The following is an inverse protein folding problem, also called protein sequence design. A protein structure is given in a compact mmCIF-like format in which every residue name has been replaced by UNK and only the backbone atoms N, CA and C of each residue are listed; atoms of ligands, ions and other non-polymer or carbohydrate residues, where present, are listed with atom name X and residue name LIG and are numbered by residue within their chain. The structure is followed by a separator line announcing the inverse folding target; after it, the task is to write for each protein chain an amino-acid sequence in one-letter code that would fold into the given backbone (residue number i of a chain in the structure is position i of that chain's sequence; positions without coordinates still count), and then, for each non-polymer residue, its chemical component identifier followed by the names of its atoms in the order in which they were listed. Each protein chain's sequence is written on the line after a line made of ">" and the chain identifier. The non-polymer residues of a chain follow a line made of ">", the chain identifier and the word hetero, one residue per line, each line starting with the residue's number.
data_IF_060007767303
#
_entry.id   IF_060007767303
#
_cell.length_a   1.000
_cell.length_b   1.000
_cell.length_c   1.000
_cell.angle_alpha   90.00
_cell.angle_beta   90.00
_cell.angle_gamma   90.00
#
_symmetry.space_group_name_H-M   'P 1'
#
loop_
_entity.id
_entity.type
_entity.pdbx_description
1 polymer ?
#
# COMPACT_ATOMS: atom_id res chain seq x y z
N UNK A 1 -9.71 0.70 19.28
CA UNK A 1 -8.30 1.62 19.32
C UNK A 1 -8.54 3.31 18.63
N UNK A 2 -9.68 3.31 18.11
CA UNK A 2 -9.74 5.18 18.23
C UNK A 2 -11.08 5.61 19.15
N UNK A 3 -10.02 6.54 19.86
CA UNK A 3 -11.07 6.90 21.02
C UNK A 3 -12.29 8.11 20.58
N UNK A 4 -11.76 9.23 19.51
CA UNK A 4 -12.66 10.18 18.73
C UNK A 4 -13.77 9.17 17.61
N UNK A 5 -13.55 8.78 16.67
CA UNK A 5 -13.99 8.38 15.58
C UNK A 5 -14.27 6.83 15.51
N UNK A 6 -15.17 6.49 14.96
CA UNK A 6 -16.10 5.03 14.70
C UNK A 6 -16.43 5.03 13.32
N UNK A 7 -15.80 3.50 12.68
CA UNK A 7 -15.69 3.39 10.78
C UNK A 7 -14.97 4.30 10.54
N UNK A 8 -14.27 3.88 9.62
CA UNK A 8 -13.83 4.44 8.25
C UNK A 8 -13.77 4.22 6.82
N UNK A 9 -14.05 5.14 5.93
CA UNK A 9 -14.15 5.23 4.14
C UNK A 9 -13.03 5.10 3.46
N UNK A 10 -12.95 4.16 2.69
CA UNK A 10 -11.81 4.43 1.70
C UNK A 10 -12.13 6.04 0.78
N UNK A 11 -10.67 5.99 0.03
CA UNK A 11 -10.76 7.21 -0.86
C UNK A 11 -11.75 6.78 -1.98
N UNK A 12 -12.44 7.79 -2.28
CA UNK A 12 -13.77 7.45 -3.58
C UNK A 12 -12.82 7.31 -4.66
N UNK A 13 -13.74 6.38 -5.48
CA UNK A 13 -12.59 5.50 -6.58
C UNK A 13 -13.76 4.79 -7.66
N UNK A 14 -13.03 5.26 -8.94
CA UNK A 14 -13.53 4.82 -10.48
C UNK A 14 -13.48 3.08 -10.16
N UNK A 15 -14.20 2.90 -10.87
CA UNK A 15 -14.98 1.51 -11.43
C UNK A 15 -15.00 1.34 -12.90
N UNK A 16 -13.95 0.66 -13.53
CA UNK A 16 -13.84 0.59 -14.55
C UNK A 16 -13.20 -0.92 -15.33
N UNK A 17 -13.99 -1.82 -16.22
CA UNK A 17 -13.25 -2.91 -16.76
C UNK A 17 -12.83 -2.38 -18.04
N UNK A 18 -11.69 -3.68 -17.71
CA UNK A 18 -10.78 -3.43 -18.95
C UNK A 18 -10.63 -4.79 -19.24
N UNK A 19 -10.34 -5.03 -20.63
CA UNK A 19 -9.63 -6.24 -21.05
C UNK A 19 -8.38 -6.75 -20.92
N UNK A 20 -8.09 -7.55 -20.26
CA UNK A 20 -6.48 -8.12 -20.26
C UNK A 20 -6.42 -9.58 -20.71
N UNK A 21 -6.16 -10.13 -21.96
CA UNK A 21 -5.71 -10.84 -22.00
C UNK A 21 -6.81 -11.13 -22.74
N UNK A 22 -7.55 -12.45 -22.43
CA UNK A 22 -8.76 -13.00 -22.43
C UNK A 22 -10.13 -12.42 -21.14
N UNK A 23 -9.36 -12.31 -20.30
CA UNK A 23 -9.84 -11.60 -19.15
C UNK A 23 -10.79 -10.40 -19.16
N UNK A 24 -11.67 -10.32 -18.33
CA UNK A 24 -12.33 -9.08 -18.29
C UNK A 24 -11.69 -8.92 -16.26
N UNK A 25 -11.02 -7.47 -16.35
CA UNK A 25 -10.54 -7.54 -15.26
C UNK A 25 -11.40 -6.02 -14.76
N UNK A 26 -11.76 -6.04 -13.31
CA UNK A 26 -12.44 -4.98 -12.59
C UNK A 26 -11.01 -4.29 -11.94
N UNK A 27 -11.10 -3.24 -12.76
CA UNK A 27 -9.73 -1.89 -11.92
C UNK A 27 -10.64 -0.81 -11.63
N UNK A 28 -10.14 -0.65 -10.06
CA UNK A 28 -10.44 -0.03 -8.88
C UNK A 28 -9.49 1.00 -8.41
N UNK A 29 -9.47 2.39 -8.77
CA UNK A 29 -8.93 3.59 -8.49
C UNK A 29 -9.05 4.81 -8.33
N UNK A 30 -8.18 5.58 -7.72
CA UNK A 30 -8.91 7.01 -6.97
C UNK A 30 -9.52 7.57 -7.84
N UNK A 31 -10.46 8.74 -7.90
CA UNK A 31 -10.88 9.13 -8.50
C UNK A 31 -9.69 10.27 -8.88
N UNK A 32 -9.38 10.89 -9.85
CA UNK A 32 -9.05 12.03 -10.70
C UNK A 32 -9.02 13.30 -9.39
N UNK A 33 -10.19 13.63 -9.67
CA UNK A 33 -10.32 15.02 -8.66
C UNK A 33 -9.92 14.58 -7.46
N UNK A 34 -9.51 13.41 -6.83
CA UNK A 34 -9.01 13.15 -5.66
C UNK A 34 -7.22 13.80 -5.57
N UNK A 35 -6.81 13.72 -6.98
CA UNK A 35 -5.07 14.18 -7.06
C UNK A 35 -5.00 15.43 -6.64
N UNK A 36 -6.12 16.59 -6.77
CA UNK A 36 -6.14 17.51 -6.71
C UNK A 36 -6.23 18.17 -5.17
N UNK A 37 -6.07 17.32 -4.46
CA UNK A 37 -6.32 17.57 -3.28
C UNK A 37 -4.86 16.42 -2.24
N UNK A 38 -4.13 16.42 -3.00
CA UNK A 38 -3.09 16.47 -2.66
C UNK A 38 -1.63 17.14 -2.78
N UNK A 39 -1.09 17.37 -2.01
CA UNK A 39 0.00 18.57 -1.98
C UNK A 39 1.05 17.58 -2.37
N UNK A 40 1.61 18.23 -3.00
CA UNK A 40 3.09 17.61 -3.60
C UNK A 40 4.39 17.90 -2.26
N UNK A 41 4.83 16.89 -1.40
CA UNK A 41 5.62 17.42 -0.91
C UNK A 41 7.30 17.16 -1.38
N UNK A 42 6.92 16.04 -2.41
CA UNK A 42 8.96 16.04 -3.18
C UNK A 42 8.25 16.03 -4.76
N UNK A 43 9.31 16.23 -5.27
CA UNK A 43 9.03 16.59 -6.97
C UNK A 43 8.74 15.34 -7.17
N UNK A 44 8.13 15.14 -8.64
CA UNK A 44 7.42 13.84 -9.21
C UNK A 44 8.84 13.20 -9.80
N UNK A 45 9.59 12.51 -8.67
CA UNK A 45 10.73 12.00 -9.47
C UNK A 45 10.41 10.20 -9.69
N UNK A 46 10.34 9.60 -10.75
CA UNK A 46 10.13 7.99 -11.20
C UNK A 46 11.10 7.44 -10.21
N UNK A 47 10.97 7.42 -8.96
CA UNK A 47 11.54 6.25 -8.27
C UNK A 47 11.72 4.48 -8.58
N UNK A 48 12.34 4.20 -9.58
CA UNK A 48 12.48 3.20 -10.21
C UNK A 48 13.41 2.34 -9.13
N UNK A 49 12.75 1.23 -8.50
CA UNK A 49 13.25 0.18 -7.54
C UNK A 49 14.15 -1.20 -7.96
N UNK A 50 15.44 -0.44 -7.67
CA UNK A 50 16.46 -1.52 -8.58
C UNK A 50 17.09 -2.72 -7.30
N UNK A 51 17.53 -3.81 -7.69
CA UNK A 51 17.22 -5.09 -6.97
C UNK A 51 18.52 -4.50 -6.01
N UNK A 52 19.38 -4.07 -6.38
CA UNK A 52 20.91 -4.10 -5.56
C UNK A 52 21.15 -2.75 -4.76
N UNK A 53 20.02 -2.19 -4.20
CA UNK A 53 19.86 -0.64 -3.51
C UNK A 53 18.10 -1.01 -2.27
N UNK A 54 18.73 -0.70 -1.27
CA UNK A 54 17.98 -0.60 -0.26
C UNK A 54 17.70 1.00 -0.09
N UNK A 55 16.21 1.01 -0.31
CA UNK A 55 15.46 2.54 -0.13
C UNK A 55 15.04 2.70 0.72
N UNK A 56 15.47 3.94 1.43
CA UNK A 56 14.61 4.39 2.39
C UNK A 56 13.91 6.05 1.89
N UNK A 57 12.87 6.09 2.02
CA UNK A 57 11.61 7.08 1.76
C UNK A 57 11.32 7.77 3.07
N UNK A 58 11.71 9.30 3.88
CA UNK A 58 11.14 9.78 4.46
C UNK A 58 9.87 10.42 4.68
N UNK A 59 8.84 9.79 5.35
CA UNK A 59 7.39 10.11 5.43
C UNK A 59 7.37 11.84 5.86
N UNK A 60 7.19 13.04 4.83
CA UNK A 60 7.39 13.63 5.53
C UNK A 60 6.04 14.33 6.39
N UNK A 61 4.89 13.78 6.16
CA UNK A 61 3.45 13.94 7.01
C UNK A 61 3.18 13.02 7.62
N UNK A 62 4.04 11.33 7.91
CA UNK A 62 3.94 10.89 8.48
C UNK A 62 2.39 9.91 8.15
N UNK A 63 1.28 9.59 8.81
CA UNK A 63 0.40 8.63 7.94
C UNK A 63 -0.72 9.62 7.29
N UNK A 64 -0.37 10.84 6.65
CA UNK A 64 -0.93 11.11 5.37
C UNK A 64 0.16 11.60 4.34
N UNK A 65 -0.25 10.13 3.65
CA UNK A 65 0.77 9.67 2.66
C UNK A 65 0.43 9.10 1.25
N UNK A 66 0.84 9.89 0.21
CA UNK A 66 0.56 9.40 -1.37
C UNK A 66 1.82 9.00 -1.35
N UNK A 67 2.07 7.84 -2.06
CA UNK A 67 3.40 7.05 -2.56
C UNK A 67 3.11 6.25 -3.71
N UNK A 68 3.99 6.84 -4.33
CA UNK A 68 3.72 6.14 -6.15
C UNK A 68 5.44 5.76 -6.59
N UNK A 69 5.55 4.65 -7.01
CA UNK A 69 6.88 4.59 -7.61
C UNK A 69 6.16 3.23 -8.72
N UNK A 70 7.71 2.59 -9.36
CA UNK A 70 7.48 1.86 -10.28
C UNK A 70 8.68 0.77 -9.32
N UNK A 71 8.05 -0.49 -9.53
CA UNK A 71 8.66 -1.82 -9.24
C UNK A 71 9.02 -2.15 -10.17
N UNK A 72 10.83 -2.48 -10.15
CA UNK A 72 11.27 -2.91 -12.19
C UNK A 72 11.95 -4.52 -11.54
N UNK A 73 11.35 -5.17 -10.43
CA UNK A 73 12.12 -6.00 -9.52
C UNK A 73 11.07 -7.20 -9.66
N UNK A 74 10.95 -8.22 -9.85
CA UNK A 74 9.95 -9.68 -9.84
C UNK A 74 9.54 -9.59 -8.25
N UNK A 75 10.42 -9.61 -7.52
CA UNK A 75 9.98 -9.37 -5.75
C UNK A 75 10.63 -8.66 -4.83
N UNK A 76 9.39 -7.65 -3.94
CA UNK A 76 10.08 -6.53 -3.58
C UNK A 76 9.54 -6.38 -1.82
N UNK A 77 10.01 -6.61 -1.05
CA UNK A 77 9.21 -5.92 0.42
C UNK A 77 9.77 -4.71 1.05
N UNK A 78 8.60 -4.37 1.30
CA UNK A 78 8.33 -2.86 1.71
C UNK A 78 7.84 -2.79 2.87
N UNK A 79 8.11 -2.13 3.76
CA UNK A 79 8.35 -1.83 5.42
C UNK A 79 8.40 -0.41 5.73
N UNK A 80 6.68 -0.31 6.67
CA UNK A 80 6.63 1.13 6.84
C UNK A 80 7.08 0.81 8.63
N UNK A 81 7.87 1.47 9.29
CA UNK A 81 8.01 1.52 10.46
C UNK A 81 8.11 3.14 11.28
N UNK A 82 8.13 2.82 12.66
CA UNK A 82 8.27 3.83 13.48
C UNK A 82 8.92 3.95 14.89
N UNK A 83 9.13 4.77 15.30
CA UNK A 83 10.46 4.74 16.52
C UNK A 83 10.67 4.10 17.40
N UNK A 84 9.21 3.40 17.70
CA UNK A 84 8.07 2.62 18.98
C UNK A 84 8.46 0.77 18.54
N UNK A 85 9.10 1.09 17.06
CA UNK A 85 8.75 -0.75 16.91
C UNK A 85 7.40 -1.12 16.26
N UNK A 86 6.47 -0.28 16.23
CA UNK A 86 5.43 -0.60 15.24
C UNK A 86 5.82 -0.98 13.60
N UNK A 87 5.31 -1.55 12.87
CA UNK A 87 5.40 -2.16 11.75
C UNK A 87 4.16 -2.51 10.90
N UNK A 88 4.47 -2.70 9.30
CA UNK A 88 3.63 -3.03 8.52
C UNK A 88 4.41 -3.53 7.66
N UNK A 89 4.62 -4.49 6.72
CA UNK A 89 5.17 -5.02 5.57
C UNK A 89 4.40 -5.11 4.39
N UNK A 90 4.73 -5.39 3.44
CA UNK A 90 3.92 -5.42 2.45
C UNK A 90 5.21 -6.46 1.22
N UNK A 91 4.67 -7.73 0.76
CA UNK A 91 5.90 -8.50 0.10
C UNK A 91 5.02 -8.49 -1.35
N UNK A 92 5.87 -8.02 -2.13
CA UNK A 92 4.93 -8.41 -4.23
C UNK A 92 6.24 -9.92 -4.16
N UNK A 93 5.22 -11.01 -4.60
CA UNK A 93 5.85 -11.88 -4.95
C UNK A 93 5.55 -12.25 -6.41
N UNK A 94 6.19 -11.75 -7.78
CA UNK A 94 5.29 -11.81 -8.86
C UNK A 94 5.59 -13.55 -9.34
N UNK A 95 6.65 -14.15 -8.89
CA UNK A 95 7.14 -15.27 -9.53
C UNK A 95 5.77 -16.49 -8.46
N UNK A 96 5.40 -16.19 -7.09
CA UNK A 96 4.13 -16.42 -6.90
C UNK A 96 2.73 -15.88 -7.12
N UNK A 97 2.96 -14.85 -7.56
CA UNK A 97 1.87 -14.22 -8.00
C UNK A 97 0.88 -13.82 -6.67
N UNK A 98 1.75 -13.42 -5.57
CA UNK A 98 0.99 -12.68 -4.36
C UNK A 98 1.81 -11.88 -3.71
N UNK A 99 0.55 -10.94 -3.22
CA UNK A 99 1.00 -9.84 -2.51
C UNK A 99 0.48 -10.05 -1.37
N UNK A 100 1.60 -10.48 -0.29
CA UNK A 100 1.69 -10.42 1.26
C UNK A 100 1.67 -9.34 2.30
N UNK A 101 0.33 -8.71 2.71
CA UNK A 101 0.15 -7.59 3.96
C UNK A 101 0.43 -8.35 5.03
N UNK A 102 1.73 -7.78 6.12
CA UNK A 102 1.32 -8.55 7.74
C UNK A 102 1.04 -7.12 8.34
N UNK A 103 0.35 -6.97 9.34
CA UNK A 103 -0.27 -5.75 10.19
C UNK A 103 0.03 -6.41 11.58
N UNK A 104 0.24 -7.72 11.96
CA UNK A 104 0.71 -8.18 13.03
C UNK A 104 1.31 -7.43 14.18
N UNK A 105 1.93 -6.56 13.85
CA UNK A 105 2.98 -5.39 14.58
C UNK A 105 2.90 -4.07 14.45
N UNK A 106 1.51 -3.39 13.67
CA UNK A 106 1.04 -2.52 13.26
C UNK A 106 0.84 -1.08 13.97
N UNK A 107 0.85 -1.66 15.61
CA UNK A 107 0.38 -1.02 16.90
C UNK A 107 -0.62 -1.64 18.14
N UNK A 108 -1.62 -1.53 18.31
CA UNK A 108 -3.06 -1.68 18.86
C UNK A 108 -3.38 -2.59 17.94
N UNK A 109 -2.99 -3.61 18.13
CA UNK A 109 -3.82 -5.17 17.70
C UNK A 109 -4.24 -6.20 18.13
N UNK A 110 -4.47 -5.92 19.61
CA UNK A 110 -5.09 -6.88 20.52
C UNK A 110 -6.31 -6.73 20.92
N UNK A 111 -6.82 -5.61 20.92
CA UNK A 111 -8.35 -5.31 21.22
C UNK A 111 -9.39 -6.48 20.10
N UNK A 112 -9.16 -6.92 19.30
CA UNK A 112 -9.70 -8.21 18.96
C UNK A 112 -8.43 -9.44 18.11
N UNK A 113 -9.15 -10.56 18.85
CA UNK A 113 -8.56 -11.96 18.39
C UNK A 113 -8.87 -11.90 16.40
N UNK A 114 -9.82 -11.28 15.95
CA UNK A 114 -9.83 -11.46 14.64
C UNK A 114 -9.57 -10.12 13.58
N UNK A 115 -8.21 -9.41 14.40
CA UNK A 115 -8.58 -8.10 13.47
C UNK A 115 -6.66 -8.30 12.92
N UNK A 116 -6.24 -8.82 13.43
CA UNK A 116 -4.59 -9.34 12.58
C UNK A 116 -4.40 -11.19 13.16
N UNK A 117 -5.26 -11.72 12.91
CA UNK A 117 -4.89 -13.33 13.01
C UNK A 117 -3.63 -14.04 12.55
N UNK A 118 -3.35 -13.11 11.44
CA UNK A 118 -2.33 -13.48 10.92
C UNK A 118 -2.15 -12.58 9.29
N UNK A 119 -0.81 -12.82 8.18
CA UNK A 119 -1.06 -12.27 7.70
C UNK A 119 -2.43 -12.25 6.53
N UNK A 120 -1.81 -10.94 5.69
CA UNK A 120 -3.06 -10.95 4.74
C UNK A 120 -2.57 -11.51 3.32
N UNK A 121 -3.35 -12.57 2.56
CA UNK A 121 -2.68 -12.43 0.91
C UNK A 121 -3.48 -12.01 -0.08
N UNK A 122 -2.82 -11.49 -1.15
CA UNK A 122 -3.82 -11.58 -2.36
C UNK A 122 -2.87 -12.02 -3.87
N UNK A 123 -3.91 -12.73 -3.91
CA UNK A 123 -3.31 -13.47 -5.33
C UNK A 123 -3.63 -12.39 -6.41
N UNK A 124 -2.37 -12.23 -8.02
CA UNK A 124 -2.30 -11.26 -8.51
C UNK A 124 -1.68 -11.96 -10.07
N UNK A 125 -2.92 -13.10 -10.61
CA UNK A 125 -2.53 -14.07 -11.02
C UNK A 125 -2.19 -13.28 -13.05
N UNK A 126 -2.73 -12.17 -13.52
CA UNK A 126 -2.66 -11.25 -14.47
C UNK A 126 -1.74 -10.10 -14.59
N UNK A 127 -0.71 -10.37 -13.28
CA UNK A 127 0.71 -9.61 -13.01
C UNK A 127 1.15 -9.76 -14.22
N UNK A 128 1.90 -8.36 -14.87
CA UNK A 128 2.64 -8.44 -16.19
C UNK A 128 3.92 -8.67 -15.67
N UNK A 129 4.66 -9.07 -16.66
CA UNK A 129 6.17 -9.67 -16.48
C UNK A 129 7.27 -8.22 -16.12
N UNK A 130 6.47 -7.13 -16.98
CA UNK A 130 7.15 -5.95 -16.83
C UNK A 130 7.47 -5.40 -15.64
N UNK A 131 7.77 -3.81 -15.73
CA UNK A 131 7.59 -3.34 -14.62
C UNK A 131 6.29 -2.74 -14.23
N UNK A 132 5.82 -2.73 -13.01
CA UNK A 132 4.41 -2.43 -11.97
C UNK A 132 4.84 -1.42 -11.27
N UNK A 133 3.40 -0.89 -11.56
CA UNK A 133 3.33 0.59 -10.53
C UNK A 133 2.79 0.33 -9.35
N UNK A 134 3.11 0.90 -8.42
CA UNK A 134 2.88 0.63 -6.81
C UNK A 134 2.10 1.93 -6.47
N UNK A 135 1.41 2.32 -5.87
CA UNK A 135 0.60 3.47 -5.54
C UNK A 135 0.14 2.88 -4.23
N UNK A 136 0.54 3.88 -3.00
CA UNK A 136 0.17 3.14 -1.69
C UNK A 136 -0.41 5.19 -0.94
N UNK A 137 -1.78 4.72 -0.34
CA UNK A 137 -2.58 5.66 0.29
C UNK A 137 -2.21 5.25 1.99
N UNK A 138 -1.58 5.98 2.67
CA UNK A 138 -1.06 5.87 3.89
C UNK A 138 -2.04 7.31 4.89
N UNK A 139 -2.79 6.55 5.68
CA UNK A 139 -3.84 7.35 6.41
C UNK A 139 -3.19 7.33 7.82
N UNK A 140 -3.99 7.68 8.81
CA UNK A 140 -3.86 7.33 10.18
C UNK A 140 -3.85 6.13 10.75
N UNK A 141 -5.02 5.75 9.97
CA UNK A 141 -5.85 4.40 10.62
C UNK A 141 -5.82 3.10 9.55
N UNK A 142 -5.26 3.10 8.04
CA UNK A 142 -5.76 2.63 6.88
C UNK A 142 -4.10 3.16 6.41
N UNK A 143 -4.09 1.60 5.54
CA UNK A 143 -3.10 1.88 4.02
C UNK A 143 -3.49 1.08 2.57
N UNK A 144 -3.92 1.58 1.90
CA UNK A 144 -4.37 1.42 0.74
C UNK A 144 -3.45 1.22 -0.01
N UNK A 145 -3.55 -0.14 -0.49
CA UNK A 145 -2.59 -0.48 -1.76
C UNK A 145 -2.81 -0.85 -3.41
N UNK A 146 -2.19 0.02 -3.97
CA UNK A 146 -2.99 -0.21 -5.65
C UNK A 146 -1.58 -0.56 -6.39
N UNK A 147 -1.95 -1.58 -7.57
CA UNK A 147 -1.13 -2.10 -8.13
C UNK A 147 -1.59 -1.45 -9.84
N UNK A 148 -0.54 -1.00 -10.23
CA UNK A 148 -0.82 -1.36 -11.62
C UNK A 148 -2.61 -0.32 -12.40
N UNK A 149 -2.70 0.85 -11.38
CA UNK A 149 -4.05 1.62 -11.72
C UNK A 149 -5.24 0.78 -11.21
N UNK A 150 -4.71 0.32 -10.54
CA UNK A 150 -5.94 -0.75 -9.32
C UNK A 150 -6.21 -1.78 -10.37
N UNK A 151 -5.67 -1.94 -11.03
CA UNK A 151 -6.04 -4.06 -11.51
C UNK A 151 -6.18 -4.72 -10.35
N UNK A 152 -5.22 -4.45 -9.12
CA UNK A 152 -5.33 -5.00 -7.78
C UNK A 152 -5.12 -4.15 -6.44
N UNK A 153 -6.25 -4.13 -5.63
CA UNK A 153 -6.20 -3.67 -4.50
C UNK A 153 -5.53 -3.72 -3.35
N UNK A 154 -5.18 -3.64 -2.30
CA UNK A 154 -5.49 -3.91 -1.04
C UNK A 154 -5.89 -3.19 -0.04
N UNK A 155 -6.91 -2.98 0.58
CA UNK A 155 -7.38 -2.36 1.72
C UNK A 155 -7.31 -2.49 3.11
N UNK A 156 -6.20 -1.87 3.88
CA UNK A 156 -5.62 -2.82 5.28
C UNK A 156 -5.95 -1.02 6.61
N UNK A 157 -6.97 -1.89 7.63
CA UNK A 157 -6.64 -0.85 8.94
C UNK A 157 -5.54 -1.36 9.61
N UNK A 158 -5.19 -0.40 10.40
CA UNK A 158 -3.75 -0.11 11.17
C UNK A 158 -3.85 0.45 11.97
N UNK A 159 -3.74 0.52 13.08
CA UNK A 159 -3.75 1.14 14.20
C UNK A 159 -2.02 1.56 15.42
N UNK A 160 -0.80 2.05 14.35
CA UNK A 160 0.37 2.63 14.91
C UNK A 160 0.50 3.08 16.10
N UNK A 161 0.95 3.20 17.35
CA UNK A 161 1.01 3.89 18.39
C UNK A 161 1.51 5.40 18.13
N UNK A 162 2.32 5.34 17.15
CA UNK A 162 3.23 6.82 16.54
C UNK A 162 3.34 6.61 14.80
N UNK A 163 3.23 7.71 14.53
CA UNK A 163 3.34 7.74 13.01
C UNK A 163 4.47 7.22 12.56
N UNK A 164 4.57 6.14 11.31
CA UNK A 164 5.31 5.43 10.63
C UNK A 164 6.41 7.13 9.98
N UNK A 165 7.73 7.36 10.11
CA UNK A 165 8.64 8.08 9.72
C UNK A 165 9.47 7.65 8.47
N UNK A 166 9.40 6.59 7.79
CA UNK A 166 9.89 6.16 6.47
C UNK A 166 9.23 4.95 5.93
N UNK A 167 9.17 4.74 4.79
CA UNK A 167 8.93 3.43 3.57
C UNK A 167 10.32 3.17 3.31
N UNK A 168 10.50 1.44 3.53
CA UNK A 168 11.81 0.99 3.15
C UNK A 168 11.31 0.04 2.06
N UNK A 169 11.97 0.13 1.22
CA UNK A 169 11.93 -1.35 0.02
C UNK A 169 13.32 -1.79 -0.29
#
# INVERSE_FOLDING_TARGET
>A
PTDKWRSAMTVPRELTLRKVNDDVLLYNYPLKSFERHVAMAYPESVLEILPTRKRIMPLKYGNQSKIQFTLSVPNAQMYFRNKNGDSVSIDVDRDKKVVTFDRRKSGKVDFSEKFAPGVQQMKIPNIPDGPIEIMMLLDHSSLELFINEGQYVMTNQIFPNEFFRALTI
#
